data_IF_622966389289
#
_entry.id   IF_622966389289
#
_cell.length_a   1.000
_cell.length_b   1.000
_cell.length_c   1.000
_cell.angle_alpha   90.00
_cell.angle_beta   90.00
_cell.angle_gamma   90.00
#
_symmetry.space_group_name_H-M   'P 1'
#
loop_
_entity.id
_entity.type
_entity.pdbx_description
1 polymer ?
#
# COMPACT_ATOMS: atom_id res chain seq x y z
N UNK A 1 7.99 8.97 1.87
CA UNK A 1 6.65 8.86 2.15
C UNK A 1 6.33 8.98 3.74
N UNK A 2 5.78 9.60 4.39
CA UNK A 2 5.24 10.39 5.35
C UNK A 2 5.43 9.44 6.68
N UNK A 3 5.68 9.73 7.64
CA UNK A 3 5.48 9.18 8.91
C UNK A 3 4.14 8.05 9.33
N UNK A 4 4.12 7.35 9.27
CA UNK A 4 3.07 6.37 9.75
C UNK A 4 2.32 5.25 8.19
N UNK A 5 3.05 5.83 7.28
CA UNK A 5 3.04 4.46 5.81
C UNK A 5 3.20 3.88 5.97
N UNK A 6 2.99 2.64 6.12
CA UNK A 6 3.81 1.11 5.72
C UNK A 6 3.74 0.54 4.61
N UNK A 7 4.46 -0.05 3.98
CA UNK A 7 4.23 -1.07 2.93
C UNK A 7 5.36 -2.42 3.82
N UNK A 8 4.17 -3.44 3.58
CA UNK A 8 4.33 -5.05 3.80
C UNK A 8 4.52 -5.31 2.16
N UNK A 9 5.36 -6.22 2.17
CA UNK A 9 5.79 -7.23 1.62
C UNK A 9 5.71 -8.87 1.11
N UNK A 10 4.76 -9.61 1.20
CA UNK A 10 4.77 -11.01 1.76
C UNK A 10 4.81 -12.21 0.32
N UNK A 11 5.61 -13.12 0.08
CA UNK A 11 5.55 -13.84 -0.69
C UNK A 11 4.43 -14.64 -0.28
N UNK A 12 4.09 -15.20 -1.72
CA UNK A 12 2.74 -16.30 -1.99
C UNK A 12 3.01 -16.99 -2.91
N UNK A 13 2.85 -18.47 -2.25
CA UNK A 13 3.28 -20.13 -2.72
C UNK A 13 2.89 -20.01 -4.46
N UNK A 14 4.36 -19.31 -5.16
CA UNK A 14 4.04 -19.42 -6.45
C UNK A 14 4.46 -18.02 -7.56
N UNK A 15 3.92 -17.12 -6.72
CA UNK A 15 3.11 -15.88 -7.17
C UNK A 15 4.18 -14.81 -6.44
N UNK A 16 4.88 -13.80 -6.86
CA UNK A 16 5.47 -12.85 -6.02
C UNK A 16 4.54 -11.19 -5.86
N UNK A 17 4.95 -11.40 -4.16
CA UNK A 17 5.19 -10.30 -3.36
C UNK A 17 3.16 -9.87 -3.03
N UNK A 18 2.52 -9.75 -2.53
CA UNK A 18 1.30 -9.45 -2.11
C UNK A 18 1.64 -7.57 -1.64
N UNK A 19 2.10 -6.60 -1.85
CA UNK A 19 2.40 -5.34 -1.31
C UNK A 19 1.47 -4.76 -0.70
N UNK A 20 1.21 -4.55 0.63
CA UNK A 20 -0.11 -3.87 1.16
C UNK A 20 0.71 -2.63 1.96
N UNK A 21 0.09 -1.71 1.51
CA UNK A 21 0.04 -0.08 2.16
C UNK A 21 -0.65 0.05 3.24
N UNK A 22 -0.63 0.71 4.40
CA UNK A 22 -1.08 0.52 5.40
C UNK A 22 -0.78 2.08 5.91
N UNK A 23 -1.94 2.64 7.12
CA UNK A 23 -2.00 3.58 7.80
C UNK A 23 -2.10 3.64 9.09
N UNK A 24 -1.08 3.81 10.36
CA UNK A 24 -1.50 4.25 11.06
C UNK A 24 -2.44 5.09 11.75
N UNK A 25 -3.63 5.59 12.36
CA UNK A 25 -4.20 6.45 12.58
C UNK A 25 -4.96 6.00 14.23
N UNK A 26 -4.01 6.66 15.14
CA UNK A 26 -4.30 6.88 16.44
C UNK A 26 -4.03 5.16 16.85
N UNK A 27 -4.97 4.43 17.48
CA UNK A 27 -4.76 3.27 17.96
C UNK A 27 -5.15 2.11 16.27
N UNK A 28 -5.56 2.44 15.48
CA UNK A 28 -5.89 1.59 14.34
C UNK A 28 -5.01 1.69 13.44
N UNK A 29 -4.67 0.29 12.82
CA UNK A 29 -4.12 0.32 11.58
C UNK A 29 -5.10 0.22 10.24
N UNK A 30 -5.12 0.68 9.39
CA UNK A 30 -6.09 0.74 7.83
C UNK A 30 -5.10 0.05 6.94
N UNK A 31 -5.75 -0.54 5.99
CA UNK A 31 -5.32 -1.46 5.09
C UNK A 31 -5.45 -0.68 3.52
N UNK A 32 -5.12 0.42 3.40
CA UNK A 32 -5.31 1.28 1.95
C UNK A 32 -5.74 0.45 0.81
N UNK A 33 -4.88 -0.30 0.71
CA UNK A 33 -3.75 -0.87 -0.51
C UNK A 33 -3.78 -1.99 -0.42
N UNK A 34 -4.25 -3.54 -1.19
CA UNK A 34 -3.34 -4.70 -1.32
C UNK A 34 -3.72 -5.21 -2.90
N UNK A 35 -2.06 -5.27 -3.44
CA UNK A 35 -2.51 -5.87 -4.51
C UNK A 35 -0.98 -7.17 -4.68
N UNK A 36 -1.14 -7.93 -5.83
CA UNK A 36 -0.40 -8.70 -6.68
C UNK A 36 0.77 -8.02 -7.44
N UNK A 37 2.16 -7.85 -7.14
CA UNK A 37 3.18 -7.43 -8.08
C UNK A 37 3.05 -8.87 -9.43
N UNK A 38 2.54 -8.41 -10.07
CA UNK A 38 2.52 -9.89 -11.57
C UNK A 38 4.00 -9.59 -11.80
N UNK A 39 5.22 -9.03 -11.40
CA UNK A 39 6.75 -9.54 -12.38
C UNK A 39 7.52 -9.25 -10.49
N UNK A 40 8.80 -10.32 -10.67
CA UNK A 40 9.93 -10.22 -9.79
C UNK A 40 10.79 -9.49 -10.12
N UNK A 41 10.84 -9.21 -11.22
CA UNK A 41 12.08 -8.02 -11.39
C UNK A 41 11.89 -6.67 -11.42
N UNK A 42 11.12 -6.39 -10.70
CA UNK A 42 11.09 -4.50 -10.73
C UNK A 42 10.72 -4.52 -9.64
N UNK A 43 11.94 -4.24 -8.75
CA UNK A 43 11.89 -3.83 -7.56
C UNK A 43 10.98 -2.38 -7.08
N UNK A 44 10.76 -0.69 -7.89
CA UNK A 44 9.79 -0.76 -8.05
C UNK A 44 8.78 -0.57 -8.23
N UNK A 45 7.90 -0.13 -7.20
CA UNK A 45 5.96 -0.01 -7.37
C UNK A 45 5.81 0.64 -8.88
N UNK A 46 4.82 0.34 -9.54
CA UNK A 46 4.23 0.76 -10.91
C UNK A 46 3.91 2.19 -10.77
N UNK A 47 3.73 3.28 -11.22
CA UNK A 47 3.68 4.55 -11.17
C UNK A 47 1.76 4.16 -11.16
N UNK A 48 1.18 3.93 -11.71
CA UNK A 48 -0.38 3.95 -11.80
C UNK A 48 -0.28 2.95 -9.89
N UNK A 49 0.15 2.50 -9.07
CA UNK A 49 -0.08 1.71 -7.64
C UNK A 49 0.32 2.94 -6.82
N UNK A 50 0.83 3.55 -7.08
CA UNK A 50 1.52 4.90 -6.41
C UNK A 50 0.24 5.90 -6.23
N UNK A 51 -0.17 6.16 -7.60
CA UNK A 51 -1.37 7.24 -7.52
C UNK A 51 -2.16 6.48 -6.70
N UNK A 52 -2.99 5.74 -7.39
CA UNK A 52 -3.50 4.94 -6.49
C UNK A 52 -3.74 4.67 -4.88
N UNK A 53 -2.40 5.05 -4.46
CA UNK A 53 -1.93 4.73 -2.87
C UNK A 53 -2.46 6.31 -2.12
N UNK A 54 -2.12 7.03 -3.04
CA UNK A 54 -1.98 8.82 -2.94
C UNK A 54 -3.20 9.27 -3.32
N UNK A 55 -4.03 8.81 -4.22
CA UNK A 55 -5.81 9.23 -4.17
C UNK A 55 -6.72 8.47 -2.91
N UNK A 56 -5.91 6.97 -2.43
CA UNK A 56 -7.09 6.44 -1.48
C UNK A 56 -6.46 6.83 -0.01
N UNK A 57 -5.46 7.51 0.22
CA UNK A 57 -4.82 8.19 1.65
C UNK A 57 -5.64 9.61 1.58
N UNK A 58 -5.42 10.48 0.47
CA UNK A 58 -6.42 11.60 0.40
C UNK A 58 -7.82 11.40 1.09
N UNK A 59 -8.29 10.39 0.55
CA UNK A 59 -10.11 10.06 0.66
C UNK A 59 -10.01 9.85 1.83
N UNK A 60 -9.02 8.70 2.73
CA UNK A 60 -9.16 7.92 4.13
C UNK A 60 -8.92 9.79 5.00
N UNK A 61 -8.19 10.66 4.54
CA UNK A 61 -7.97 11.76 5.33
C UNK A 61 -9.37 12.39 5.60
N UNK A 62 -9.65 13.06 4.41
CA UNK A 62 -11.10 13.59 4.59
C UNK A 62 -12.14 13.10 4.81
N UNK A 63 -12.64 11.16 4.35
CA UNK A 63 -13.21 10.66 5.54
C UNK A 63 -13.22 10.77 7.33
N UNK A 64 -12.09 11.15 7.81
CA UNK A 64 -11.82 11.04 9.19
C UNK A 64 -11.28 12.27 9.51
N UNK A 65 -11.61 13.80 8.56
CA UNK A 65 -11.88 14.67 8.98
C UNK A 65 -13.37 15.23 9.72
#
# INVERSE_FOLDING_TARGET
>A
MGSGVFEIALPFKGDAYRTIYAVQLGEAIWVIHAFQKKSPKGIKTPQQEVEVIKARLKRLKEELS
#
